data_IF_478945775753
#
_entry.id   IF_478945775753
#
_cell.length_a   1.000
_cell.length_b   1.000
_cell.length_c   1.000
_cell.angle_alpha   90.00
_cell.angle_beta   90.00
_cell.angle_gamma   90.00
#
_symmetry.space_group_name_H-M   'P 1'
#
loop_
_entity.id
_entity.type
_entity.pdbx_description
1 polymer ?
#
# COMPACT_ATOMS: atom_id res chain seq x y z
N UNK A 1 -44.46 -11.70 0.41
CA UNK A 1 -43.06 -12.99 0.40
C UNK A 1 -42.42 -11.43 -0.36
N UNK A 2 -41.31 -10.79 0.08
CA UNK A 2 -40.38 -10.06 -0.68
C UNK A 2 -39.78 -9.31 0.25
N UNK A 3 -38.33 -9.85 1.13
CA UNK A 3 -37.65 -9.89 2.05
C UNK A 3 -36.07 -10.60 1.99
N UNK A 4 -35.34 -10.85 0.59
CA UNK A 4 -34.36 -11.28 0.22
C UNK A 4 -33.74 -10.28 -0.79
N UNK A 5 -34.00 -9.37 -1.07
CA UNK A 5 -33.21 -8.04 -1.91
C UNK A 5 -32.45 -7.37 -1.42
N UNK A 6 -32.76 -7.05 -0.14
CA UNK A 6 -32.24 -5.94 0.36
C UNK A 6 -30.91 -5.79 1.34
N UNK A 7 -30.78 -7.17 1.48
CA UNK A 7 -29.33 -7.80 2.09
C UNK A 7 -28.02 -7.65 1.36
N UNK A 8 -28.38 -8.03 0.05
CA UNK A 8 -27.30 -8.63 -1.02
C UNK A 8 -26.94 -7.18 -1.71
N UNK A 9 -28.24 -6.13 -2.18
CA UNK A 9 -27.35 -4.45 -2.37
C UNK A 9 -26.99 -3.59 -1.05
N UNK A 10 -27.04 -4.00 0.38
CA UNK A 10 -26.63 -3.30 1.14
C UNK A 10 -25.10 -3.83 1.41
N UNK A 11 -24.35 -5.00 1.41
CA UNK A 11 -23.49 -6.11 1.17
C UNK A 11 -22.55 -5.15 0.34
N UNK A 12 -22.97 -5.10 -1.08
CA UNK A 12 -22.25 -4.54 -2.04
C UNK A 12 -21.73 -3.38 -1.84
N UNK A 13 -23.04 -2.49 -1.86
CA UNK A 13 -22.90 -1.21 -1.52
C UNK A 13 -21.37 -0.59 0.02
N UNK A 14 -21.37 -1.63 0.69
CA UNK A 14 -20.43 -1.73 1.48
C UNK A 14 -19.10 -1.90 1.56
N UNK A 15 -19.05 -2.93 0.48
CA UNK A 15 -17.72 -3.45 -0.14
C UNK A 15 -17.40 -2.41 -1.32
N UNK A 16 -17.96 -2.12 -1.74
CA UNK A 16 -17.65 -0.41 -2.92
C UNK A 16 -17.49 0.80 -1.97
N UNK A 17 -18.00 1.08 -0.72
CA UNK A 17 -17.17 2.05 -0.29
C UNK A 17 -16.23 1.11 0.67
N UNK A 18 -15.75 0.73 0.79
CA UNK A 18 -14.54 0.44 1.60
C UNK A 18 -13.54 0.31 0.54
N UNK A 19 -13.60 -0.17 -0.77
CA UNK A 19 -13.17 -0.44 -1.48
C UNK A 19 -12.22 1.30 -1.93
N UNK A 20 -13.25 2.05 -1.95
CA UNK A 20 -13.30 3.38 -2.44
C UNK A 20 -12.13 4.04 -1.13
N UNK A 21 -12.30 3.64 0.20
CA UNK A 21 -12.17 4.24 1.48
C UNK A 21 -10.38 3.63 1.29
N UNK A 22 -10.11 2.47 0.93
CA UNK A 22 -8.63 1.71 0.73
C UNK A 22 -8.34 2.74 -0.29
N UNK A 23 -8.80 2.65 -1.79
CA UNK A 23 -7.88 3.63 -2.81
C UNK A 23 -7.90 4.98 -2.36
N UNK A 24 -8.42 5.59 -1.88
CA UNK A 24 -8.33 7.10 -1.10
C UNK A 24 -7.35 7.11 -0.15
N UNK A 25 -7.22 6.21 0.67
CA UNK A 25 -6.04 6.18 1.61
C UNK A 25 -4.80 5.82 0.94
N UNK A 26 -4.29 4.95 -0.05
CA UNK A 26 -3.36 4.42 -0.92
C UNK A 26 -2.75 5.69 -1.17
N UNK A 27 -3.61 6.23 -1.94
CA UNK A 27 -3.32 7.30 -3.03
C UNK A 27 -2.88 8.71 -2.14
N UNK A 28 -3.01 8.85 -1.23
CA UNK A 28 -2.70 10.00 0.17
C UNK A 28 -1.45 9.21 0.80
N UNK A 29 -1.11 8.21 0.50
CA UNK A 29 0.19 7.72 1.29
C UNK A 29 1.31 8.12 -0.05
N UNK A 30 0.97 7.55 -1.05
CA UNK A 30 1.98 7.64 -2.33
C UNK A 30 2.17 9.14 -2.35
N UNK A 31 1.03 10.18 -2.15
CA UNK A 31 1.58 11.16 -2.71
C UNK A 31 1.97 12.11 -0.48
N UNK A 32 2.35 11.25 -0.09
CA UNK A 32 3.13 11.75 1.31
C UNK A 32 4.32 11.38 0.70
N UNK A 33 4.69 10.31 0.20
CA UNK A 33 6.14 9.66 -0.66
C UNK A 33 6.35 10.05 -1.87
N UNK A 34 5.71 10.70 -2.61
CA UNK A 34 6.02 11.72 -3.65
C UNK A 34 5.62 11.00 -4.87
N UNK A 35 4.93 11.20 -5.42
CA UNK A 35 4.83 10.94 -6.97
C UNK A 35 5.76 10.97 -7.86
N UNK A 36 6.38 11.35 -8.00
CA UNK A 36 7.95 11.08 -8.37
C UNK A 36 8.68 10.15 -8.28
N UNK A 37 8.76 9.82 -6.98
CA UNK A 37 9.79 8.27 -7.17
C UNK A 37 8.63 7.22 -7.22
N UNK A 38 7.23 7.34 -7.45
CA UNK A 38 6.32 6.10 -7.79
C UNK A 38 6.71 5.58 -9.54
N UNK A 39 7.63 4.45 -9.40
CA UNK A 39 7.83 3.79 -10.90
C UNK A 39 6.65 3.23 -11.12
N UNK A 40 5.80 2.47 -10.92
CA UNK A 40 4.96 1.50 -10.44
C UNK A 40 3.81 1.71 -9.75
N UNK A 41 2.78 1.09 -10.67
CA UNK A 41 1.60 1.09 -9.81
C UNK A 41 0.50 -0.21 -10.33
N UNK A 42 -0.02 -0.58 -9.46
CA UNK A 42 -1.23 -1.92 -9.89
C UNK A 42 -2.60 -1.53 -10.38
N UNK A 43 -2.77 -2.16 -11.25
CA UNK A 43 -4.57 -1.73 -11.73
C UNK A 43 -5.35 -1.52 -10.01
N UNK A 44 -5.14 -2.27 -9.31
CA UNK A 44 -6.03 -2.89 -8.10
C UNK A 44 -5.45 -2.26 -7.11
N UNK A 45 -4.43 -1.33 -6.99
CA UNK A 45 -3.79 -0.46 -5.75
C UNK A 45 -2.71 -1.50 -5.05
N UNK A 46 -2.62 -2.89 -4.88
CA UNK A 46 -2.56 -3.77 -4.15
C UNK A 46 -0.97 -4.43 -4.38
N UNK A 47 -0.25 -3.72 -5.78
CA UNK A 47 1.45 -3.63 -5.97
C UNK A 47 1.63 -2.32 -6.22
N UNK A 48 2.82 -2.01 -5.47
CA UNK A 48 3.68 -0.39 -5.87
C UNK A 48 5.04 -0.73 -5.81
N UNK A 49 5.69 0.25 -6.64
CA UNK A 49 7.40 0.45 -7.06
C UNK A 49 7.56 1.48 -6.41
N UNK A 50 8.69 2.03 -5.78
CA UNK A 50 8.85 3.28 -5.34
C UNK A 50 10.98 2.77 -5.65
N UNK A 51 11.47 4.08 -6.62
CA UNK A 51 12.39 4.28 -6.67
C UNK A 51 12.64 4.89 -5.43
N UNK A 52 13.87 4.77 -4.50
CA UNK A 52 14.71 5.01 -3.36
C UNK A 52 16.20 4.93 -3.63
N UNK A 53 16.53 6.26 -3.35
CA UNK A 53 18.15 6.63 -3.11
C UNK A 53 18.73 6.64 -1.71
N UNK A 54 19.60 5.95 -1.34
CA UNK A 54 20.22 5.59 0.02
C UNK A 54 21.25 6.68 0.15
N UNK A 55 21.47 6.62 1.27
CA UNK A 55 22.57 7.64 2.16
C UNK A 55 23.92 7.68 1.03
N UNK A 56 24.47 6.09 0.27
CA UNK A 56 25.68 6.08 -0.27
C UNK A 56 25.53 6.84 -2.10
N UNK A 57 24.26 7.01 -2.04
CA UNK A 57 23.60 7.55 -3.89
C UNK A 57 23.25 6.60 -4.49
N UNK A 58 23.31 5.34 -4.10
CA UNK A 58 22.93 3.90 -4.90
C UNK A 58 21.57 4.11 -5.25
N UNK A 59 20.58 3.57 -6.15
CA UNK A 59 19.41 3.72 -6.39
C UNK A 59 19.11 2.35 -6.26
N UNK A 60 17.74 2.56 -5.42
CA UNK A 60 17.07 1.11 -5.85
C UNK A 60 15.79 1.23 -5.75
N UNK A 61 15.14 0.25 -5.92
CA UNK A 61 13.36 -0.22 -6.56
C UNK A 61 12.59 -1.02 -5.05
N UNK A 62 12.20 -0.28 -4.59
CA UNK A 62 11.23 -1.00 -3.20
C UNK A 62 9.93 -1.11 -4.04
N UNK A 63 9.47 -2.66 -4.18
CA UNK A 63 8.56 -3.58 -4.20
C UNK A 63 7.46 -3.88 -3.14
N UNK A 64 6.17 -3.10 -3.12
CA UNK A 64 5.62 -3.16 -2.03
C UNK A 64 3.90 -3.52 -2.56
N UNK A 65 3.80 -4.74 -1.95
CA UNK A 65 2.31 -5.23 -1.88
C UNK A 65 1.52 -5.30 -1.06
N UNK A 66 0.48 -4.80 -0.99
CA UNK A 66 -0.61 -4.77 -0.09
C UNK A 66 -1.57 -5.55 -0.19
N UNK A 67 -1.69 -6.17 0.77
CA UNK A 67 -2.98 -6.67 1.29
C UNK A 67 -4.44 -5.74 1.41
N UNK A 68 -5.58 -6.18 1.01
CA UNK A 68 -6.74 -5.44 1.30
C UNK A 68 -7.36 -5.43 2.88
N UNK A 69 -6.54 -5.95 4.10
CA UNK A 69 -6.79 -5.86 4.91
C UNK A 69 -5.68 -4.82 5.41
N UNK A 70 -4.41 -4.13 4.71
CA UNK A 70 -3.65 -3.21 4.93
C UNK A 70 -4.48 -1.40 5.35
N UNK A 71 -4.41 -0.58 6.53
CA UNK A 71 -2.70 -1.20 7.24
C UNK A 71 -2.77 -2.07 8.22
N UNK A 72 -4.09 -2.94 9.07
CA UNK A 72 -3.49 -3.92 9.67
C UNK A 72 -2.80 -5.00 9.58
N UNK A 73 -3.11 -5.26 8.23
CA UNK A 73 -1.68 -5.90 7.99
C UNK A 73 -0.52 -5.32 7.56
N UNK A 74 0.90 -5.67 7.77
CA UNK A 74 1.59 -5.34 6.96
C UNK A 74 1.88 -5.56 5.66
N UNK A 75 2.66 -4.76 5.22
CA UNK A 75 2.85 -4.59 3.62
C UNK A 75 4.03 -5.58 3.45
N UNK A 76 4.03 -6.38 2.40
CA UNK A 76 4.94 -7.34 1.78
C UNK A 76 6.26 -6.27 1.26
N UNK A 77 7.49 -6.15 1.53
CA UNK A 77 8.39 -5.42 0.82
C UNK A 77 9.19 -6.30 0.23
N UNK A 78 9.93 -6.07 -1.01
CA UNK A 78 11.03 -6.69 -1.44
C UNK A 78 12.01 -5.81 -2.23
N UNK A 79 13.19 -6.28 -2.31
CA UNK A 79 14.30 -5.03 -2.94
C UNK A 79 15.67 -5.79 -3.19
N UNK A 80 16.48 -5.03 -4.57
CA UNK A 80 17.57 -6.12 -4.40
C UNK A 80 18.72 -5.70 -3.62
N UNK A 81 18.83 -5.86 -2.51
CA UNK A 81 19.53 -5.80 -1.87
C UNK A 81 20.36 -6.87 -1.01
N UNK A 82 21.82 -6.97 -0.63
CA UNK A 82 22.45 -8.39 0.04
C UNK A 82 22.29 -8.21 1.15
N UNK A 83 21.11 -7.99 1.89
CA UNK A 83 20.33 -8.37 2.86
C UNK A 83 19.03 -8.30 3.26
N UNK A 84 18.70 -8.88 4.39
CA UNK A 84 17.18 -9.02 5.13
C UNK A 84 16.82 -7.75 5.22
N UNK A 85 15.76 -7.14 4.69
CA UNK A 85 15.05 -5.85 4.74
C UNK A 85 13.91 -6.39 6.25
N UNK A 86 14.48 -6.26 7.41
CA UNK A 86 13.16 -6.35 8.65
C UNK A 86 12.65 -4.65 8.90
N UNK A 87 10.84 -4.63 8.62
CA UNK A 87 9.95 -3.75 8.46
C UNK A 87 9.39 -4.00 9.82
N UNK A 88 9.84 -2.74 10.58
CA UNK A 88 9.11 -2.77 11.57
C UNK A 88 7.42 -1.89 11.34
N UNK A 89 6.51 -2.46 11.84
CA UNK A 89 4.74 -1.81 11.73
C UNK A 89 4.56 -2.02 12.14
N UNK A 90 3.05 -1.38 12.48
CA UNK A 90 1.70 -0.97 13.24
C UNK A 90 1.03 -0.30 12.63
N UNK A 91 -0.41 -0.62 13.03
CA UNK A 91 -1.28 0.03 11.81
C UNK A 91 -1.79 1.46 12.01
N UNK A 92 -0.95 1.55 12.54
CA UNK A 92 -0.57 3.94 12.50
C UNK A 92 0.38 3.89 11.27
N UNK A 93 1.15 2.75 11.05
CA UNK A 93 2.21 2.89 10.27
C UNK A 93 2.09 3.11 8.77
N UNK A 94 2.97 3.79 7.73
CA UNK A 94 2.70 4.31 6.60
C UNK A 94 3.47 3.51 4.96
N UNK A 95 3.04 3.96 4.13
CA UNK A 95 4.16 3.77 3.09
C UNK A 95 5.69 4.82 3.63
N UNK A 96 5.44 5.74 3.93
CA UNK A 96 6.77 6.57 3.93
C UNK A 96 7.17 6.02 5.26
N UNK A 97 7.24 5.49 6.21
CA UNK A 97 7.72 5.00 7.15
C UNK A 97 8.53 3.44 6.75
N UNK A 98 7.93 2.91 5.62
CA UNK A 98 8.57 1.90 4.71
C UNK A 98 9.91 2.26 4.19
N UNK A 99 9.38 3.60 3.50
CA UNK A 99 10.92 4.37 2.71
C UNK A 99 11.68 5.02 3.68
N UNK A 100 11.47 5.09 4.96
CA UNK A 100 12.34 5.75 5.78
C UNK A 100 12.88 5.34 6.59
N UNK A 101 12.56 4.02 6.64
CA UNK A 101 13.64 2.45 7.12
C UNK A 101 14.55 2.29 6.29
N UNK A 102 14.09 1.72 4.83
CA UNK A 102 14.77 1.36 4.11
C UNK A 102 16.13 2.17 4.00
N UNK A 103 16.12 3.48 3.90
CA UNK A 103 17.35 4.76 3.89
C UNK A 103 18.22 4.71 5.18
#
# INVERSE_FOLDING_TARGET
MKFSLDCTEQTRCRELAMSSDFYRFVYSEIEEVGWENLVRLGEDLTSLSFRVLDKTGAVHILEILLDKAYPKCPPTISADVPYIFTLEWSINSRLKDVVQQFL
#
